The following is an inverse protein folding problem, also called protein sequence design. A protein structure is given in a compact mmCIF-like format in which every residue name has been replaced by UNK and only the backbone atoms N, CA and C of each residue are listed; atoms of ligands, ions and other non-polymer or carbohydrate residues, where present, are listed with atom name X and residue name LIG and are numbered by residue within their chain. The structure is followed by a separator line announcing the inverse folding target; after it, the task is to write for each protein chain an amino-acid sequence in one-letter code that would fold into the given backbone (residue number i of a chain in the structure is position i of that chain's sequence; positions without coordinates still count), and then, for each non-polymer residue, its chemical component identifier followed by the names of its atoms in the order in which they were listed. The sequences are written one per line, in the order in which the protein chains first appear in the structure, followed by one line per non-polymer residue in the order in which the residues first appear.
data_IF_546699617222
#
_entry.id   IF_546699617222
#
_cell.length_a   1.000
_cell.length_b   1.000
_cell.length_c   1.000
_cell.angle_alpha   90.00
_cell.angle_beta   90.00
_cell.angle_gamma   90.00
#
_symmetry.space_group_name_H-M   'P 1'
#
loop_
_entity.id
_entity.type
_entity.pdbx_description
1 polymer ?
#
# COMPACT_ATOMS: atom_id res chain seq x y z
N UNK A 1 -27.91 16.02 21.71
CA UNK A 1 -26.09 15.87 21.05
C UNK A 1 -26.04 14.80 19.96
N UNK A 2 -26.36 15.53 18.28
CA UNK A 2 -25.70 14.53 17.18
C UNK A 2 -24.25 15.26 16.56
N UNK A 3 -23.37 14.43 16.20
CA UNK A 3 -22.20 14.41 15.32
C UNK A 3 -22.68 13.29 14.45
N UNK A 4 -22.51 13.89 13.25
CA UNK A 4 -22.41 13.53 12.30
C UNK A 4 -21.68 14.46 11.06
N UNK A 5 -20.75 14.43 10.54
CA UNK A 5 -20.47 14.62 9.66
C UNK A 5 -19.03 14.37 9.52
N UNK A 6 -18.76 12.93 8.63
CA UNK A 6 -17.49 13.04 8.26
C UNK A 6 -17.08 13.76 6.49
N UNK A 7 -16.42 14.69 6.95
CA UNK A 7 -16.26 15.41 5.65
C UNK A 7 -15.27 15.19 4.47
N UNK A 8 -15.65 14.12 3.44
CA UNK A 8 -14.86 13.85 2.77
C UNK A 8 -14.26 14.93 1.75
N UNK A 9 -13.15 15.59 2.36
CA UNK A 9 -12.07 16.56 0.71
C UNK A 9 -12.40 16.13 -0.41
N UNK A 10 -13.83 16.04 -0.90
CA UNK A 10 -14.10 15.98 -2.36
C UNK A 10 -14.09 17.15 -3.30
N UNK A 11 -12.60 17.52 -3.76
CA UNK A 11 -11.84 18.04 -4.48
C UNK A 11 -12.10 17.77 -5.63
N UNK A 12 -13.45 18.60 -6.52
CA UNK A 12 -13.39 18.56 -7.99
C UNK A 12 -12.25 19.12 -8.44
N UNK A 13 -11.32 18.43 -8.90
CA UNK A 13 -10.38 18.62 -9.93
C UNK A 13 -10.31 17.35 -10.49
N UNK A 14 -10.04 17.67 -12.27
CA UNK A 14 -9.88 16.70 -13.62
C UNK A 14 -8.11 16.19 -13.17
N UNK A 15 -7.74 15.75 -12.08
CA UNK A 15 -6.78 15.33 -11.54
C UNK A 15 -6.97 13.75 -11.89
N UNK A 16 -5.87 13.04 -11.31
CA UNK A 16 -5.69 11.84 -11.06
C UNK A 16 -6.55 11.30 -9.94
N UNK A 17 -7.32 10.14 -10.03
CA UNK A 17 -7.78 9.99 -8.43
C UNK A 17 -7.49 9.28 -7.52
N UNK A 18 -6.74 10.32 -6.92
CA UNK A 18 -5.35 9.83 -5.40
C UNK A 18 -6.69 9.05 -4.39
N UNK A 19 -6.43 7.80 -4.13
CA UNK A 19 -7.00 7.20 -3.31
C UNK A 19 -6.14 6.80 -1.95
N UNK A 20 -6.99 7.86 -0.75
CA UNK A 20 -6.11 7.71 0.38
C UNK A 20 -6.99 6.38 1.30
N UNK A 21 -6.27 6.00 2.31
CA UNK A 21 -6.67 4.97 3.08
C UNK A 21 -5.55 5.46 4.43
N UNK A 22 -6.48 5.83 5.77
CA UNK A 22 -6.35 5.92 6.78
C UNK A 22 -5.83 4.87 7.54
N UNK A 23 -5.54 4.89 9.07
CA UNK A 23 -4.81 4.12 10.04
C UNK A 23 -3.88 2.89 9.56
N UNK A 24 -3.50 3.27 8.51
CA UNK A 24 -1.86 2.45 7.74
C UNK A 24 -1.30 2.34 9.25
N UNK A 25 -0.52 0.97 9.29
CA UNK A 25 0.29 0.32 10.03
C UNK A 25 1.24 -0.60 9.40
N UNK A 26 2.23 -0.05 9.36
CA UNK A 26 3.39 -1.37 9.06
C UNK A 26 2.86 -2.48 10.51
N UNK A 27 2.73 -3.25 10.05
CA UNK A 27 1.98 -4.78 10.64
C UNK A 27 3.33 -5.66 11.35
N UNK A 28 4.24 -5.75 9.91
CA UNK A 28 5.23 -6.42 9.93
C UNK A 28 6.57 -6.08 8.72
N UNK A 29 7.70 -6.27 9.57
CA UNK A 29 8.94 -5.86 8.41
C UNK A 29 9.69 -7.26 8.60
N UNK A 30 10.15 -7.85 6.62
CA UNK A 30 10.80 -9.04 6.26
C UNK A 30 11.34 -8.19 5.50
N UNK A 31 12.76 -9.26 5.64
CA UNK A 31 14.03 -8.80 4.81
C UNK A 31 14.47 -10.03 3.69
N UNK A 32 14.22 -9.73 2.07
CA UNK A 32 14.68 -10.62 1.57
C UNK A 32 15.98 -10.08 0.52
N UNK A 33 17.22 -11.05 0.59
CA UNK A 33 18.11 -11.35 -0.26
C UNK A 33 18.23 -10.31 -1.32
N UNK A 34 16.91 -10.60 -2.53
CA UNK A 34 17.52 -10.08 -3.51
C UNK A 34 16.75 -8.81 -3.86
N UNK A 35 14.97 -8.68 -3.15
CA UNK A 35 14.25 -7.84 -3.01
C UNK A 35 14.22 -6.58 -1.93
N UNK A 36 15.27 -6.89 -1.13
CA UNK A 36 15.71 -6.07 0.07
C UNK A 36 14.19 -6.09 1.40
N UNK A 37 14.07 -4.52 1.69
CA UNK A 37 13.49 -4.76 3.01
C UNK A 37 11.63 -4.16 2.53
N UNK A 38 11.42 -5.33 3.12
CA UNK A 38 9.66 -5.69 2.51
C UNK A 38 8.60 -5.32 3.87
N UNK A 39 7.86 -4.19 3.69
CA UNK A 39 7.16 -4.06 4.74
C UNK A 39 5.42 -4.30 4.28
N UNK A 40 5.01 -5.44 5.48
CA UNK A 40 3.59 -5.54 5.33
C UNK A 40 2.86 -4.57 6.02
N UNK A 41 2.41 -3.62 5.21
CA UNK A 41 1.12 -2.47 5.99
C UNK A 41 -0.16 -3.17 5.50
N UNK A 42 -0.92 -2.83 6.96
CA UNK A 42 -2.27 -3.14 6.91
C UNK A 42 -3.15 -1.66 6.70
N UNK A 43 -4.17 -1.98 6.33
CA UNK A 43 -5.23 -0.71 6.05
C UNK A 43 -6.69 -0.95 6.34
N UNK A 44 -7.48 -0.49 6.84
CA UNK A 44 -9.20 -0.77 7.28
C UNK A 44 -9.11 -1.29 5.98
N UNK A 45 -10.37 -2.37 5.61
CA UNK A 45 -10.81 -3.18 4.83
C UNK A 45 -11.62 -2.46 3.87
N UNK A 46 -11.38 -1.91 2.73
CA UNK A 46 -11.92 -1.12 1.66
C UNK A 46 -13.41 -2.07 1.14
N UNK A 47 -13.46 -2.94 0.93
CA UNK A 47 -14.57 -3.51 0.52
C UNK A 47 -15.03 -3.85 1.35
N UNK A 48 -16.29 -3.24 1.39
CA UNK A 48 -17.30 -3.57 2.49
C UNK A 48 -18.52 -5.07 2.41
N UNK A 49 -17.64 -5.93 1.79
CA UNK A 49 -18.37 -6.89 1.58
C UNK A 49 -18.30 -8.04 3.20
N UNK A 50 -18.73 -8.62 3.43
CA UNK A 50 -19.12 -10.02 4.42
C UNK A 50 -18.31 -10.92 3.63
N UNK A 51 -18.28 -11.31 2.52
CA UNK A 51 -18.77 -12.58 1.67
C UNK A 51 -17.08 -12.04 1.18
N UNK A 52 -15.92 -12.89 1.81
CA UNK A 52 -14.53 -12.79 0.89
C UNK A 52 -14.64 -13.05 -0.30
N UNK A 53 -15.31 -14.09 -1.19
CA UNK A 53 -15.62 -13.80 -2.55
C UNK A 53 -16.07 -12.39 -3.29
N UNK A 54 -16.69 -11.62 -2.43
CA UNK A 54 -17.21 -10.39 -3.03
C UNK A 54 -16.04 -9.16 -2.91
N UNK A 55 -14.97 -9.16 -1.81
CA UNK A 55 -13.99 -8.96 -1.45
C UNK A 55 -13.00 -9.23 -2.23
N UNK A 56 -12.97 -10.05 -2.60
CA UNK A 56 -12.07 -10.41 -4.09
C UNK A 56 -12.28 -10.24 -5.24
N UNK A 57 -13.34 -10.05 -5.83
CA UNK A 57 -13.98 -9.21 -6.92
C UNK A 57 -13.93 -8.00 -6.86
N UNK A 58 -14.02 -7.36 -6.11
CA UNK A 58 -14.46 -5.89 -6.00
C UNK A 58 -12.72 -5.51 -5.32
N UNK A 59 -11.82 -6.03 -5.41
CA UNK A 59 -10.53 -5.63 -5.54
C UNK A 59 -9.82 -5.86 -7.05
N UNK A 60 -9.79 -7.12 -7.23
CA UNK A 60 -9.60 -7.42 -8.72
C UNK A 60 -10.21 -6.39 -9.06
N UNK A 61 -11.43 -5.76 -9.44
CA UNK A 61 -12.19 -5.06 -10.22
C UNK A 61 -11.67 -3.30 -10.38
N UNK A 62 -11.22 -3.08 -8.81
CA UNK A 62 -10.64 -1.74 -8.38
C UNK A 62 -9.52 -1.61 -9.26
N UNK A 63 -8.63 -2.35 -9.42
CA UNK A 63 -7.51 -2.22 -9.93
C UNK A 63 -6.37 -1.53 -9.07
N UNK A 64 -7.18 -1.04 -7.93
CA UNK A 64 -5.45 -0.95 -6.97
C UNK A 64 -4.86 -1.82 -6.23
N UNK A 65 -3.55 -0.81 -5.52
CA UNK A 65 -2.71 -1.64 -5.26
C UNK A 65 -1.63 -2.64 -6.06
N UNK A 66 -1.98 -2.57 -7.77
CA UNK A 66 -1.26 -3.07 -8.87
C UNK A 66 0.36 -3.28 -7.84
N UNK A 67 0.87 -4.45 -8.53
CA UNK A 67 2.07 -4.89 -8.10
C UNK A 67 2.84 -2.86 -9.40
N UNK A 68 4.04 -3.02 -8.99
CA UNK A 68 4.28 -1.49 -9.46
C UNK A 68 4.31 -0.37 -9.57
N UNK A 69 2.82 -0.47 -8.76
CA UNK A 69 2.28 1.19 -8.37
C UNK A 69 3.30 1.85 -7.62
N UNK A 70 3.38 3.06 -7.63
CA UNK A 70 4.04 4.31 -6.48
C UNK A 70 2.36 4.21 -5.24
N UNK A 71 2.69 4.36 -4.45
CA UNK A 71 2.18 4.82 -3.07
C UNK A 71 2.96 5.63 -2.43
N UNK A 72 2.35 6.14 -1.27
CA UNK A 72 3.40 6.68 0.06
C UNK A 72 2.54 6.51 0.99
N UNK A 73 2.98 6.08 1.94
CA UNK A 73 2.91 6.85 3.45
C UNK A 73 2.99 7.70 4.01
N UNK A 74 2.30 8.58 4.65
CA UNK A 74 2.06 9.75 5.27
C UNK A 74 1.63 9.99 6.90
N UNK A 75 2.55 10.30 7.16
CA UNK A 75 2.82 10.47 8.87
C UNK A 75 1.85 11.38 9.11
N UNK A 76 1.22 11.80 10.30
CA UNK A 76 0.41 13.04 10.38
C UNK A 76 1.38 14.48 11.33
N UNK A 77 2.77 13.87 11.30
CA UNK A 77 3.64 14.52 11.44
C UNK A 77 3.98 15.38 9.79
N UNK A 78 3.60 15.10 8.87
CA UNK A 78 3.74 15.39 7.33
C UNK A 78 5.19 14.37 7.08
N UNK A 79 6.24 13.58 7.32
CA UNK A 79 6.85 13.07 6.61
C UNK A 79 6.49 12.08 6.15
N UNK A 80 7.00 11.55 5.23
CA UNK A 80 6.21 10.45 3.88
C UNK A 80 7.49 9.51 3.38
N UNK A 81 6.98 8.41 3.04
CA UNK A 81 7.69 7.20 2.58
C UNK A 81 7.45 7.03 1.69
N UNK A 82 8.11 7.03 0.23
CA UNK A 82 7.69 6.47 -0.98
C UNK A 82 7.93 4.89 -1.08
N UNK A 83 6.89 4.38 -1.63
CA UNK A 83 6.80 2.88 -1.96
C UNK A 83 6.30 2.45 -2.62
N UNK A 84 6.86 1.44 -3.57
CA UNK A 84 6.33 0.61 -4.37
C UNK A 84 5.38 -0.35 -4.05
N UNK A 85 4.17 -0.84 -4.63
CA UNK A 85 3.27 -2.28 -4.46
C UNK A 85 4.14 -3.39 -4.83
N UNK A 86 4.46 -4.27 -4.14
CA UNK A 86 5.04 -5.39 -4.40
C UNK A 86 4.19 -6.82 -5.19
N UNK A 87 5.15 -7.39 -5.77
CA UNK A 87 4.07 -8.54 -6.95
C UNK A 87 3.66 -9.69 -5.50
N UNK A 88 4.25 -9.61 -4.44
CA UNK A 88 3.68 -10.23 -3.35
C UNK A 88 2.39 -9.85 -2.56
N UNK A 89 1.78 -8.51 -3.32
CA UNK A 89 0.47 -8.41 -2.37
C UNK A 89 -0.47 -9.60 -3.52
N UNK A 90 -1.19 -10.01 -2.43
CA UNK A 90 -2.16 -11.34 -2.85
C UNK A 90 -3.38 -9.85 -2.92
N UNK A 91 -3.64 -10.38 -4.46
CA UNK A 91 -5.25 -9.58 -4.51
C UNK A 91 -6.16 -10.74 -4.72
N UNK A 92 -5.75 -11.39 -5.37
CA UNK A 92 -6.76 -13.00 -5.55
C UNK A 92 -6.19 -14.22 -5.70
N UNK A 93 -7.13 -15.11 -4.75
CA UNK A 93 -6.21 -16.60 -4.19
C UNK A 93 -5.95 -17.51 -5.14
N UNK A 94 -6.34 -16.85 -6.80
CA UNK A 94 -6.08 -17.76 -7.59
C UNK A 94 -4.98 -18.01 -8.88
N UNK A 95 -3.95 -16.52 -8.61
CA UNK A 95 -3.38 -15.89 -9.44
C UNK A 95 -1.96 -16.04 -8.59
N UNK A 96 -1.21 -16.98 -8.11
CA UNK A 96 0.21 -16.87 -7.49
C UNK A 96 1.18 -17.39 -8.73
N UNK A 97 0.99 -17.03 -10.08
CA UNK A 97 1.68 -17.26 -11.20
C UNK A 97 3.38 -18.14 -10.99
N UNK A 98 3.36 -19.23 -11.73
CA UNK A 98 4.70 -19.83 -11.57
C UNK A 98 5.77 -20.16 -10.32
N UNK A 99 5.52 -21.24 -9.91
CA UNK A 99 6.52 -21.87 -9.43
C UNK A 99 5.85 -23.48 -8.71
N UNK A 100 5.30 -24.12 -10.11
CA UNK A 100 5.19 -26.09 -9.08
C UNK A 100 5.74 -26.69 -10.06
N UNK A 101 6.83 -27.27 -9.86
CA UNK A 101 7.23 -28.28 -11.00
C UNK A 101 6.41 -29.49 -10.62
N UNK A 102 5.97 -30.10 -12.05
CA UNK A 102 5.16 -31.18 -11.94
C UNK A 102 5.58 -32.23 -10.59
N UNK A 103 4.02 -32.50 -10.00
CA UNK A 103 4.03 -33.38 -9.30
C UNK A 103 2.39 -33.59 -8.73
N UNK A 104 2.75 -34.69 -8.47
CA UNK A 104 0.67 -35.32 -8.18
C UNK A 104 0.26 -34.40 -7.02
N UNK A 105 -0.86 -33.72 -7.60
CA UNK A 105 -2.08 -33.71 -6.85
C UNK A 105 -2.07 -33.74 -5.32
N UNK A 106 -1.86 -32.57 -4.76
CA UNK A 106 -2.49 -32.75 -3.37
C UNK A 106 -3.18 -31.14 -3.19
N UNK A 107 -5.14 -31.54 -2.47
CA UNK A 107 -5.96 -30.75 -2.92
C UNK A 107 -5.49 -29.02 -1.81
N UNK A 108 -4.80 -28.49 -2.84
CA UNK A 108 -4.61 -26.95 -2.33
C UNK A 108 -5.74 -25.79 -1.49
N UNK A 109 -5.99 -26.51 -0.66
CA UNK A 109 -7.90 -25.52 0.01
C UNK A 109 -7.10 -25.14 1.50
N UNK A 110 -6.34 -25.79 1.94
CA UNK A 110 -6.14 -25.41 3.59
C UNK A 110 -4.91 -24.52 3.59
N UNK A 111 -4.19 -24.35 2.72
CA UNK A 111 -2.71 -23.33 3.10
C UNK A 111 -2.92 -22.32 2.64
N UNK A 112 -4.05 -21.93 2.19
CA UNK A 112 -3.65 -20.24 1.82
C UNK A 112 -4.81 -19.31 3.11
N UNK A 113 -5.32 -20.04 4.33
CA UNK A 113 -6.40 -19.55 4.99
C UNK A 113 -5.93 -18.55 6.10
N UNK A 114 -4.47 -18.43 5.67
CA UNK A 114 -3.79 -17.74 6.82
C UNK A 114 -2.77 -16.79 6.33
N UNK A 115 -2.12 -16.37 5.14
CA UNK A 115 -1.38 -15.23 4.07
C UNK A 115 -2.84 -14.18 4.25
N UNK A 116 -1.41 -13.35 4.54
CA UNK A 116 -2.40 -11.70 4.39
C UNK A 116 -2.40 -11.07 3.41
N UNK A 117 -3.63 -10.47 2.91
CA UNK A 117 -4.00 -10.46 1.76
C UNK A 117 -4.95 -9.38 1.51
N UNK A 118 -4.88 -8.98 0.43
CA UNK A 118 -6.54 -7.66 0.86
C UNK A 118 -7.59 -7.80 0.77
N UNK A 119 -8.39 -9.29 0.29
CA UNK A 119 -9.25 -9.77 0.64
C UNK A 119 -9.85 -10.34 2.10
N UNK A 120 -8.57 -11.43 2.78
CA UNK A 120 -9.07 -12.24 2.96
C UNK A 120 -9.69 -12.14 4.65
N UNK A 121 -9.01 -11.20 5.19
CA UNK A 121 -9.25 -10.33 6.34
C UNK A 121 -10.85 -9.39 6.48
N UNK A 122 -11.95 -9.65 6.88
CA UNK A 122 -12.99 -8.87 6.69
C UNK A 122 -12.91 -7.53 7.52
N UNK A 123 -12.76 -7.09 8.64
CA UNK A 123 -11.65 -5.82 9.07
C UNK A 123 -10.72 -5.02 8.58
N UNK A 124 -9.42 -5.88 7.79
CA UNK A 124 -8.08 -4.69 7.56
C UNK A 124 -7.77 -6.10 5.70
N UNK A 125 -7.33 -5.29 5.06
CA UNK A 125 -6.57 -5.38 4.16
C UNK A 125 -4.87 -5.21 4.43
N UNK A 126 -4.23 -5.79 4.06
CA UNK A 126 -2.74 -6.40 4.16
C UNK A 126 -2.85 -6.11 2.34
N UNK A 127 -1.15 -5.38 2.43
CA UNK A 127 0.20 -5.02 0.91
C UNK A 127 1.49 -4.92 1.47
N UNK A 128 2.19 -5.84 0.58
CA UNK A 128 3.22 -5.33 0.54
C UNK A 128 3.99 -4.56 -0.53
N UNK A 129 5.28 -3.67 1.01
CA UNK A 129 5.58 -2.47 0.29
C UNK A 129 6.55 -2.75 0.30
N UNK A 130 7.57 -2.19 -0.95
CA UNK A 130 9.01 -1.80 -1.10
C UNK A 130 9.55 -0.61 -0.99
N UNK A 131 10.20 -0.24 -0.08
CA UNK A 131 11.08 1.24 0.20
C UNK A 131 11.26 2.04 -1.25
N UNK A 132 11.00 2.75 -2.29
CA UNK A 132 10.94 2.96 -3.65
C UNK A 132 12.88 3.34 -3.67
N UNK A 133 13.28 3.80 -2.98
CA UNK A 133 14.63 4.54 -2.58
C UNK A 133 15.25 3.79 -1.46
N UNK A 134 16.37 2.79 -1.61
CA UNK A 134 16.66 1.87 -0.32
C UNK A 134 17.77 2.89 -0.21
N UNK A 135 17.71 4.29 0.72
CA UNK A 135 18.81 5.03 1.13
C UNK A 135 18.54 5.05 2.80
N UNK A 136 19.19 4.99 3.35
CA UNK A 136 19.43 4.70 4.91
C UNK A 136 18.45 5.31 5.63
N UNK A 137 17.78 6.80 5.10
CA UNK A 137 17.47 7.98 5.98
C UNK A 137 15.50 7.20 5.90
N UNK A 138 15.20 6.55 4.69
CA UNK A 138 14.10 5.72 4.43
C UNK A 138 13.57 4.80 4.92
N UNK A 139 15.13 3.84 4.99
CA UNK A 139 15.01 2.58 5.88
C UNK A 139 14.69 2.48 7.30
N UNK A 140 15.83 3.75 8.12
CA UNK A 140 15.10 4.24 9.39
C UNK A 140 14.32 4.56 9.34
N UNK A 141 13.62 5.67 8.80
CA UNK A 141 12.34 5.80 9.15
C UNK A 141 11.21 4.57 9.06
N UNK A 142 11.37 3.72 8.11
CA UNK A 142 10.56 2.71 7.92
C UNK A 142 10.56 2.02 9.71
N UNK A 143 11.22 1.31 9.79
CA UNK A 143 11.64 0.86 10.83
C UNK A 143 11.40 1.54 12.18
N UNK A 144 11.42 2.86 12.07
CA UNK A 144 11.33 3.87 13.45
C UNK A 144 9.11 3.60 13.37
N UNK A 145 8.95 3.73 12.40
CA UNK A 145 7.58 3.74 11.84
C UNK A 145 6.84 2.28 12.33
N UNK A 146 7.19 1.23 12.12
CA UNK A 146 7.44 -0.25 13.07
C UNK A 146 7.21 -0.30 14.04
N UNK A 147 8.50 0.25 14.75
CA UNK A 147 8.69 0.47 16.35
C UNK A 147 7.37 1.55 16.94
N UNK A 148 7.18 2.51 16.15
CA UNK A 148 6.38 3.59 16.87
C UNK A 148 4.78 2.88 16.50
N UNK A 149 4.38 2.21 17.15
CA UNK A 149 2.82 2.05 16.44
C UNK A 149 1.53 2.51 17.76
N UNK A 150 0.50 3.20 17.74
CA UNK A 150 -0.21 3.12 18.89
C UNK A 150 -1.38 4.20 18.40
N UNK A 151 -2.21 4.71 18.60
CA UNK A 151 -3.59 5.64 19.12
C UNK A 151 -3.05 6.77 18.41
N UNK A 152 -1.97 7.35 18.65
CA UNK A 152 -1.57 8.84 18.51
C UNK A 152 -0.48 8.80 17.32
N UNK A 153 -0.59 7.60 16.96
CA UNK A 153 0.88 7.74 15.58
C UNK A 153 -0.16 7.35 14.82
N UNK A 154 -0.99 7.90 13.66
CA UNK A 154 -1.51 7.90 12.28
C UNK A 154 -0.43 8.15 11.52
N UNK A 155 -1.36 7.41 10.34
CA UNK A 155 -0.69 7.03 8.94
C UNK A 155 -1.66 7.02 8.27
N UNK A 156 -1.37 7.74 7.44
CA UNK A 156 -2.29 7.19 5.74
C UNK A 156 -1.43 6.46 4.88
N UNK A 157 -1.53 5.58 3.57
CA UNK A 157 -1.64 5.59 2.35
C UNK A 157 -2.35 5.76 1.41
N UNK A 158 -1.37 7.07 0.72
CA UNK A 158 -1.87 7.67 -0.26
C UNK A 158 -1.60 6.55 -1.76
N UNK A 159 -2.51 6.19 -2.76
CA UNK A 159 -2.30 5.65 -3.68
C UNK A 159 -2.48 6.62 -4.91
N UNK A 160 -1.08 5.93 -6.01
CA UNK A 160 -1.21 6.90 -7.17
C UNK A 160 -1.63 6.46 -7.91
N UNK A 161 -2.88 6.10 -8.81
CA UNK A 161 -3.27 5.06 -10.58
C UNK A 161 -2.64 5.27 -11.27
N UNK A 162 -2.24 4.23 -11.74
CA UNK A 162 -1.79 4.02 -13.35
C UNK A 162 -0.23 5.36 -12.99
N UNK A 163 0.17 5.28 -12.13
CA UNK A 163 2.02 6.20 -11.50
C UNK A 163 2.77 4.74 -11.37
N UNK A 164 3.41 3.90 -12.41
CA UNK A 164 4.76 3.65 -12.09
C UNK A 164 5.66 4.02 -12.09
N UNK A 165 6.70 3.96 -10.76
CA UNK A 165 7.63 4.52 -10.05
C UNK A 165 9.01 4.53 -11.35
N UNK A 166 8.78 3.59 -12.35
CA UNK A 166 9.68 3.18 -13.54
C UNK A 166 9.65 4.80 -14.29
N UNK A 167 8.39 4.94 -14.32
CA UNK A 167 8.66 6.27 -15.46
C UNK A 167 8.54 7.30 -14.85
N UNK A 168 8.10 7.62 -13.17
CA UNK A 168 7.70 8.66 -12.07
C UNK A 168 8.83 9.18 -11.66
N UNK A 169 9.74 8.31 -11.60
CA UNK A 169 11.19 8.25 -10.44
C UNK A 169 11.97 9.83 -10.75
N UNK A 170 12.06 10.45 -11.98
CA UNK A 170 12.95 11.35 -12.32
C UNK A 170 12.14 13.06 -11.97
N UNK A 171 10.46 12.64 -12.28
CA UNK A 171 9.74 13.40 -12.30
C UNK A 171 9.41 13.61 -10.78
N UNK A 172 9.68 12.86 -9.81
CA UNK A 172 9.29 12.99 -8.06
C UNK A 172 10.94 13.15 -7.60
N UNK A 173 11.63 13.04 -8.23
CA UNK A 173 12.74 13.71 -7.55
C UNK A 173 13.22 14.93 -7.55
N UNK A 174 12.59 15.84 -9.06
CA UNK A 174 12.72 16.81 -9.05
C UNK A 174 11.58 17.89 -8.86
N UNK A 175 10.44 17.02 -8.20
CA UNK A 175 8.93 17.77 -7.50
C UNK A 175 9.57 17.67 -6.15
N UNK A 176 10.30 16.76 -5.36
CA UNK A 176 11.13 16.56 -3.88
C UNK A 176 12.26 18.04 -3.97
N UNK A 177 12.61 17.86 -5.12
CA UNK A 177 13.77 19.17 -5.09
C UNK A 177 13.39 20.42 -4.81
N UNK A 178 12.50 20.82 -5.74
CA UNK A 178 11.73 22.14 -5.79
C UNK A 178 11.27 22.15 -4.60
N UNK A 179 10.18 21.10 -3.65
CA UNK A 179 9.72 21.69 -2.53
C UNK A 179 10.40 22.08 -1.55
N UNK A 180 11.68 21.36 -1.82
CA UNK A 180 12.77 22.14 -0.75
C UNK A 180 13.12 23.45 -0.94
N UNK A 181 13.22 23.60 -1.95
CA UNK A 181 13.85 24.98 -2.51
C UNK A 181 12.24 25.78 -2.40
N UNK A 182 11.53 25.79 -2.06
CA UNK A 182 10.26 26.28 -2.28
C UNK A 182 9.57 26.84 -3.29
N UNK A 183 10.44 25.93 -4.80
CA UNK A 183 10.18 26.60 -6.06
C UNK A 183 9.06 25.81 -6.85
N UNK A 184 7.78 25.79 -6.50
CA UNK A 184 7.07 25.21 -6.93
C UNK A 184 6.67 25.75 -8.01
N UNK A 185 6.47 24.94 -9.40
CA UNK A 185 5.74 25.32 -10.32
C UNK A 185 4.49 25.33 -10.49
N UNK A 186 3.69 26.19 -11.23
CA UNK A 186 2.21 26.89 -10.95
C UNK A 186 1.63 27.07 -9.77
N UNK A 187 2.63 28.33 -9.04
CA UNK A 187 2.24 29.51 -8.54
C UNK A 187 1.58 30.51 -8.37
#
# INVERSE_FOLDING_TARGET
MKRHDGSSLRGKNNGVRTHVYEDAEIADISFNKIRGMDLLVRIRQAANAKEVQKRHDWWAHSKRFQPGALVCLVSECGSVLFCVVADETIITSGNSGREQQSGPSKPQKAEQEGKPSLANDPVYSYIHLHVAEVESDNVFQALRWYRDVGPFKRRCVVEFPGVLLPSFKYTLEALQGMSKRLDLPFT
#
